data_IF_559736354575
#
_entry.id   IF_559736354575
#
_cell.length_a   1.000
_cell.length_b   1.000
_cell.length_c   1.000
_cell.angle_alpha   90.00
_cell.angle_beta   90.00
_cell.angle_gamma   90.00
#
_symmetry.space_group_name_H-M   'P 1'
#
loop_
_entity.id
_entity.type
_entity.pdbx_description
1 polymer ?
#
# COMPACT_ATOMS: atom_id res chain seq x y z
N UNK A 1 0.27 5.41 4.47
CA UNK A 1 -0.56 4.60 4.72
C UNK A 1 -1.88 5.81 5.30
N UNK A 2 -1.77 7.12 5.56
CA UNK A 2 -3.19 7.54 5.61
C UNK A 2 -3.87 8.55 4.78
N UNK A 3 -2.80 8.71 3.62
CA UNK A 3 -3.33 9.86 2.06
C UNK A 3 -4.47 8.93 1.27
N UNK A 4 -4.08 7.69 1.18
CA UNK A 4 -5.20 6.50 -0.20
C UNK A 4 -6.76 6.33 1.21
N UNK A 5 -6.48 6.49 2.45
CA UNK A 5 -7.96 6.44 3.28
C UNK A 5 -8.28 7.86 2.67
N UNK A 6 -8.24 9.12 2.53
CA UNK A 6 -8.76 10.55 2.95
C UNK A 6 -9.51 10.43 1.08
N UNK A 7 -8.60 9.60 0.55
CA UNK A 7 -9.13 9.35 -0.78
C UNK A 7 -10.14 8.78 -1.72
N UNK A 8 -10.46 7.91 -0.87
CA UNK A 8 -11.48 6.49 -0.23
C UNK A 8 -12.86 6.71 -0.04
N UNK A 9 -13.85 6.64 -0.85
CA UNK A 9 -15.27 7.40 -0.72
C UNK A 9 -15.62 5.77 0.19
N UNK A 10 -14.83 4.67 0.27
CA UNK A 10 -15.68 3.61 1.04
C UNK A 10 -15.71 3.93 2.49
N UNK A 11 -14.66 4.72 3.24
CA UNK A 11 -14.88 4.76 4.44
C UNK A 11 -15.85 6.19 4.98
N UNK A 12 -16.08 5.49 6.42
CA UNK A 12 -17.36 6.78 6.64
C UNK A 12 -16.32 7.90 7.81
N UNK A 13 -17.17 9.23 7.13
CA UNK A 13 -16.76 10.38 7.96
C UNK A 13 -15.91 10.00 9.21
N UNK A 14 -16.37 9.13 10.36
CA UNK A 14 -15.35 9.34 11.52
C UNK A 14 -13.88 8.87 10.80
N UNK A 15 -14.19 7.69 10.07
CA UNK A 15 -12.80 6.99 9.35
C UNK A 15 -11.92 8.55 8.86
N UNK A 16 -12.38 9.38 8.26
CA UNK A 16 -11.71 9.95 7.44
C UNK A 16 -10.94 11.34 8.48
N UNK A 17 -12.14 11.56 9.49
CA UNK A 17 -11.22 12.90 10.10
C UNK A 17 -10.72 12.37 11.23
N UNK A 18 -10.32 10.70 11.47
CA UNK A 18 -9.35 9.87 12.18
C UNK A 18 -8.17 9.59 11.24
N UNK A 19 -8.08 9.68 9.80
CA UNK A 19 -6.80 9.33 9.32
C UNK A 19 -6.51 10.95 9.48
N UNK A 20 -7.19 12.38 8.80
CA UNK A 20 -7.06 13.24 8.63
C UNK A 20 -6.34 13.99 9.90
N UNK A 21 -6.74 13.25 11.23
CA UNK A 21 -6.33 14.20 12.75
C UNK A 21 -4.82 13.52 12.84
N UNK A 22 -4.56 12.18 12.37
CA UNK A 22 -3.46 11.64 12.45
C UNK A 22 -2.37 12.15 11.69
N UNK A 23 -2.59 12.87 10.39
CA UNK A 23 -1.73 13.18 9.73
C UNK A 23 -1.40 14.49 10.19
N UNK A 24 -2.31 15.18 10.56
CA UNK A 24 -2.32 16.47 11.56
C UNK A 24 -1.09 16.70 12.60
N UNK A 25 -1.50 15.67 13.29
CA UNK A 25 -0.23 15.35 14.11
C UNK A 25 0.97 15.03 13.93
N UNK A 26 0.99 14.15 12.92
CA UNK A 26 2.17 13.68 12.61
C UNK A 26 3.16 15.09 11.75
N UNK A 27 2.22 15.85 11.18
CA UNK A 27 2.97 17.04 10.14
C UNK A 27 4.02 17.93 11.79
N UNK A 28 2.85 18.06 13.00
CA UNK A 28 2.75 19.08 14.02
C UNK A 28 4.13 18.59 15.04
N UNK A 29 4.55 17.77 14.54
CA UNK A 29 5.86 16.74 15.53
C UNK A 29 7.32 16.92 14.48
N UNK A 30 6.96 17.18 13.61
CA UNK A 30 7.89 17.36 12.28
C UNK A 30 8.21 18.96 12.38
N UNK A 31 7.15 19.73 13.35
CA UNK A 31 7.39 21.46 12.90
C UNK A 31 6.64 22.10 11.51
N UNK A 32 6.00 20.79 10.96
CA UNK A 32 5.46 21.78 9.87
C UNK A 32 3.90 22.35 9.96
N UNK A 33 3.82 23.17 10.71
CA UNK A 33 2.54 23.54 10.86
C UNK A 33 1.30 23.82 9.95
N UNK A 34 2.08 24.65 8.88
CA UNK A 34 1.23 24.92 7.72
C UNK A 34 0.87 23.52 7.08
N UNK A 35 1.27 22.48 7.05
CA UNK A 35 0.69 21.02 6.34
C UNK A 35 0.02 20.88 7.86
N UNK A 36 -0.03 20.63 9.34
CA UNK A 36 -0.79 20.46 10.46
C UNK A 36 -1.94 21.00 9.99
N UNK A 37 -2.55 22.65 9.85
CA UNK A 37 -3.52 23.44 9.93
C UNK A 37 -4.20 23.27 8.54
N UNK A 38 -3.37 22.28 7.26
CA UNK A 38 -4.01 21.69 6.39
C UNK A 38 -4.87 20.59 6.53
N UNK A 39 -4.33 19.41 7.53
CA UNK A 39 -5.16 19.01 7.88
C UNK A 39 -6.13 18.64 8.65
N UNK A 40 -5.74 19.56 9.49
CA UNK A 40 -7.27 20.24 10.60
C UNK A 40 -8.02 20.73 9.92
N UNK A 41 -7.77 21.54 9.08
CA UNK A 41 -9.17 21.92 7.52
C UNK A 41 -9.96 20.65 6.79
N UNK A 42 -9.10 19.46 6.49
CA UNK A 42 -9.57 18.33 6.35
C UNK A 42 -10.61 17.63 7.12
N UNK A 43 -9.95 17.38 8.17
CA UNK A 43 -10.65 16.66 9.72
C UNK A 43 -12.14 17.52 9.75
N UNK A 44 -11.83 18.88 9.45
CA UNK A 44 -12.77 19.41 10.04
C UNK A 44 -14.03 19.35 8.82
N UNK A 45 -13.78 19.28 7.48
CA UNK A 45 -15.02 18.76 6.62
C UNK A 45 -16.02 17.43 6.93
N UNK A 46 -15.24 16.78 7.71
CA UNK A 46 -16.00 15.77 7.65
C UNK A 46 -16.24 15.43 9.14
N UNK A 47 -15.75 16.35 9.95
CA UNK A 47 -16.22 16.29 11.57
C UNK A 47 -17.51 16.66 11.31
N UNK A 48 -17.84 17.53 10.86
CA UNK A 48 -18.83 18.65 10.59
C UNK A 48 -20.48 17.62 9.70
N UNK A 49 -19.60 16.54 9.25
CA UNK A 49 -20.65 15.09 8.36
C UNK A 49 -20.86 14.20 9.75
N UNK A 50 -20.20 13.94 10.78
CA UNK A 50 -19.97 12.81 12.12
C UNK A 50 -21.37 13.29 12.71
N UNK A 51 -21.86 12.41 13.28
CA UNK A 51 -22.30 12.81 14.41
C UNK A 51 -21.88 12.89 15.69
N UNK A 52 -20.68 12.89 16.03
CA UNK A 52 -19.59 12.92 17.10
C UNK A 52 -18.90 14.53 16.91
N UNK A 53 -19.67 15.54 15.87
CA UNK A 53 -18.88 16.84 15.60
C UNK A 53 -18.69 17.40 16.46
N UNK A 54 -19.27 17.69 17.74
CA UNK A 54 -19.18 18.62 18.72
C UNK A 54 -17.59 17.62 18.88
N UNK A 55 -17.59 16.95 19.51
CA UNK A 55 -16.03 16.50 20.15
C UNK A 55 -15.37 16.55 19.14
N UNK A 56 -15.15 16.04 18.13
CA UNK A 56 -14.47 16.28 16.78
C UNK A 56 -13.72 17.55 16.46
N UNK A 57 -14.93 18.97 16.52
CA UNK A 57 -14.56 20.55 16.83
C UNK A 57 -13.90 21.13 17.60
N UNK A 58 -14.20 20.16 18.91
CA UNK A 58 -13.52 20.64 20.35
C UNK A 58 -12.02 20.71 19.74
N UNK A 59 -11.53 19.17 20.04
CA UNK A 59 -10.51 18.73 19.95
C UNK A 59 -9.33 19.44 18.42
N UNK A 60 -10.34 19.78 17.20
CA UNK A 60 -9.38 20.53 16.05
C UNK A 60 -9.33 21.76 16.58
N UNK A 61 -10.05 22.59 17.15
CA UNK A 61 -9.65 23.71 17.96
C UNK A 61 -8.99 24.06 18.93
N UNK A 62 -8.83 22.58 19.67
CA UNK A 62 -7.54 22.99 20.84
C UNK A 62 -6.05 22.44 20.00
N UNK A 63 -6.24 21.85 18.78
CA UNK A 63 -4.64 22.01 17.91
C UNK A 63 -4.37 22.96 16.78
N UNK A 64 -5.78 23.23 16.73
CA UNK A 64 -5.25 24.69 15.61
C UNK A 64 -4.70 25.72 16.82
N UNK A 65 -5.34 25.73 18.54
CA UNK A 65 -4.22 26.93 18.85
C UNK A 65 -3.51 26.83 19.68
N UNK A 66 -2.97 24.87 19.71
CA UNK A 66 -1.81 24.63 19.91
C UNK A 66 -0.53 24.99 18.54
N UNK A 67 -0.97 24.93 17.80
CA UNK A 67 -0.40 25.31 15.82
C UNK A 67 -0.06 26.72 16.25
N UNK A 68 -1.01 27.71 16.59
CA UNK A 68 -1.05 29.18 16.52
C UNK A 68 0.04 29.53 17.82
N UNK A 69 -0.47 28.66 18.72
CA UNK A 69 0.53 29.44 19.80
C UNK A 69 2.20 28.74 19.66
N UNK A 70 2.65 27.79 18.84
CA UNK A 70 4.25 27.67 19.07
C UNK A 70 4.33 28.31 17.17
N UNK A 71 3.20 28.74 16.85
CA UNK A 71 4.20 29.74 15.25
C UNK A 71 4.19 31.08 15.78
N UNK A 72 3.59 31.56 17.07
CA UNK A 72 3.62 32.43 17.80
C UNK A 72 2.60 33.36 17.31
N UNK A 73 1.73 32.86 16.16
CA UNK A 73 0.34 33.74 16.16
C UNK A 73 -0.64 33.99 17.59
N UNK A 74 -0.19 34.39 18.67
CA UNK A 74 -0.77 34.31 19.86
C UNK A 74 -1.97 34.90 20.08
N UNK A 75 -2.57 35.80 18.80
CA UNK A 75 -3.92 36.59 19.03
C UNK A 75 -4.69 35.81 18.62
N UNK A 76 -4.71 34.52 17.62
CA UNK A 76 -5.27 33.82 16.97
C UNK A 76 -5.63 32.43 18.29
N UNK A 77 -4.33 31.79 18.77
CA UNK A 77 -4.39 30.80 19.60
C UNK A 77 -5.43 31.55 20.82
N UNK A 78 -5.17 32.76 21.12
CA UNK A 78 -5.82 33.12 22.94
C UNK A 78 -7.46 33.38 21.89
N UNK A 79 -8.22 33.90 21.39
CA UNK A 79 -9.45 33.47 20.42
C UNK A 79 -9.67 31.93 20.42
N UNK A 80 -9.41 31.27 19.89
CA UNK A 80 -9.43 29.63 20.06
C UNK A 80 -9.36 29.40 21.46
N UNK A 81 -8.50 29.60 22.76
CA UNK A 81 -8.76 28.84 23.87
C UNK A 81 -9.96 30.21 24.59
N UNK A 82 -10.18 31.10 24.15
CA UNK A 82 -11.36 31.69 24.95
C UNK A 82 -12.48 31.21 24.70
N UNK A 83 -12.65 30.68 23.35
CA UNK A 83 -14.05 29.65 22.71
C UNK A 83 -14.09 28.60 23.61
N UNK A 84 -12.99 27.94 23.86
CA UNK A 84 -13.23 26.49 24.44
C UNK A 84 -13.29 26.43 26.05
N UNK A 85 -12.95 27.76 26.60
CA UNK A 85 -12.93 27.70 27.69
C UNK A 85 -14.65 28.62 27.92
N UNK A 86 -15.23 29.35 27.23
CA UNK A 86 -16.82 29.34 27.76
C UNK A 86 -17.44 28.02 27.32
N UNK A 87 -17.05 26.91 27.07
CA UNK A 87 -17.71 26.00 27.27
C UNK A 87 -16.96 25.12 28.26
N UNK A 88 -16.58 25.14 29.10
CA UNK A 88 -15.22 24.92 30.09
C UNK A 88 -14.80 23.72 29.85
N UNK A 89 -14.37 23.97 28.29
CA UNK A 89 -13.63 22.59 27.54
C UNK A 89 -14.07 21.43 27.38
N UNK A 90 -15.74 21.60 27.56
CA UNK A 90 -16.23 20.37 27.60
C UNK A 90 -16.55 19.02 27.11
N UNK A 91 -15.14 19.31 25.96
CA UNK A 91 -14.94 17.59 24.87
C UNK A 91 -13.48 17.29 24.97
N UNK A 92 -12.63 18.45 26.06
CA UNK A 92 -11.45 18.26 25.92
C UNK A 92 -10.87 16.81 26.84
N UNK A 93 -9.77 16.44 26.63
CA UNK A 93 -8.75 15.61 27.67
C UNK A 93 -8.56 16.66 28.65
N UNK A 94 -8.47 16.00 30.07
CA UNK A 94 -7.70 16.77 31.03
C UNK A 94 -6.20 17.57 30.71
N UNK A 95 -5.83 16.69 29.92
CA UNK A 95 -4.32 16.53 29.63
C UNK A 95 -3.98 18.32 28.40
N UNK A 96 -5.44 17.90 27.72
CA UNK A 96 -5.32 19.02 26.46
C UNK A 96 -6.16 20.36 27.03
N UNK A 97 -6.49 20.50 28.25
CA UNK A 97 -7.50 21.50 28.72
C UNK A 97 -6.11 22.35 29.77
N UNK A 98 -5.51 20.98 30.25
CA UNK A 98 -3.77 21.96 31.46
C UNK A 98 -3.16 22.23 30.41
N UNK A 99 -3.11 22.00 29.41
CA UNK A 99 -2.15 22.51 28.26
C UNK A 99 -2.66 24.31 27.67
N UNK A 100 -4.13 24.09 27.37
CA UNK A 100 -4.39 25.26 26.58
C UNK A 100 -4.68 26.39 28.31
N UNK A 101 -4.51 26.01 29.42
CA UNK A 101 -4.96 26.83 30.25
C UNK A 101 -3.09 27.37 30.83
N UNK A 102 -2.42 26.19 30.84
CA UNK A 102 -0.85 26.72 30.46
C UNK A 102 -0.83 28.05 29.72
N UNK A 103 -1.17 27.64 28.58
CA UNK A 103 -0.98 28.15 27.00
C UNK A 103 -1.11 30.30 27.58
N UNK A 104 -2.74 29.73 27.93
CA UNK A 104 -3.16 31.22 28.47
C UNK A 104 -2.37 31.49 29.82
N UNK A 105 -1.80 31.06 30.85
CA UNK A 105 -0.86 31.43 31.64
C UNK A 105 0.12 31.48 31.32
N UNK A 106 1.02 31.64 29.57
CA UNK A 106 2.00 32.50 29.39
C UNK A 106 1.61 33.61 28.46
N UNK A 107 1.13 33.51 28.15
CA UNK A 107 0.02 34.85 27.29
C UNK A 107 0.03 36.36 29.09
N UNK A 108 -0.61 35.69 29.62
CA UNK A 108 -0.48 36.56 30.86
C UNK A 108 0.97 36.85 31.94
N UNK A 109 1.43 36.51 31.59
CA UNK A 109 3.01 35.64 31.85
C UNK A 109 3.77 37.28 30.63
N UNK A 110 3.95 36.97 29.29
CA UNK A 110 4.51 38.10 28.45
C UNK A 110 3.40 39.44 28.86
N UNK A 111 2.42 39.48 29.19
CA UNK A 111 1.23 40.80 29.49
C UNK A 111 1.80 40.86 30.88
N UNK A 112 3.17 40.62 31.80
CA UNK A 112 3.73 40.74 32.68
C UNK A 112 2.02 40.70 33.62
N UNK A 113 0.92 40.21 33.55
CA UNK A 113 0.49 40.28 34.46
C UNK A 113 0.41 38.60 35.66
N UNK A 114 1.68 38.87 36.16
CA UNK A 114 2.20 37.92 37.00
C UNK A 114 1.83 36.36 37.44
N UNK A 115 0.89 37.48 38.75
CA UNK A 115 -0.39 36.54 39.50
C UNK A 115 -1.59 35.43 39.08
N UNK A 116 -1.72 36.75 37.68
CA UNK A 116 -2.87 35.65 36.49
C UNK A 116 -2.32 34.53 35.88
N UNK A 117 -0.78 34.98 35.51
CA UNK A 117 -0.27 33.55 35.34
C UNK A 117 0.30 32.75 36.01
N UNK A 118 0.41 32.77 37.35
CA UNK A 118 0.87 31.93 38.19
C UNK A 118 -0.01 31.00 38.71
N UNK A 119 -1.40 31.49 39.07
CA UNK A 119 -2.79 31.12 39.43
C UNK A 119 -3.33 30.39 37.72
N UNK A 120 -2.98 30.89 36.72
CA UNK A 120 -3.60 29.50 35.34
C UNK A 120 -2.29 28.31 35.72
N UNK A 121 -1.13 28.56 35.31
CA UNK A 121 -0.31 27.47 35.78
C UNK A 121 -0.14 26.41 36.98
N UNK A 122 -0.86 27.27 37.76
CA UNK A 122 -1.26 26.34 39.23
C UNK A 122 -2.34 25.76 38.61
N UNK A 123 -3.43 25.49 38.45
CA UNK A 123 -4.65 25.22 38.05
C UNK A 123 -3.98 24.43 36.92
N UNK A 124 -3.31 24.38 35.84
CA UNK A 124 -3.16 23.66 34.77
C UNK A 124 -1.73 22.64 35.48
N UNK A 125 -1.01 22.59 36.39
CA UNK A 125 -0.54 21.77 37.19
C UNK A 125 -1.41 20.79 37.55
N UNK A 126 -2.49 20.98 38.48
CA UNK A 126 -3.25 20.50 39.03
C UNK A 126 -3.96 18.98 38.58
N UNK A 127 -4.53 19.77 37.07
CA UNK A 127 -5.14 18.87 35.93
C UNK A 127 -4.34 18.04 35.48
N UNK A 128 -3.03 18.52 35.23
CA UNK A 128 -1.63 17.36 34.42
C UNK A 128 -1.21 16.45 35.56
N UNK A 129 -1.51 16.74 37.31
CA UNK A 129 -1.02 16.02 37.98
C UNK A 129 -1.76 15.01 37.83
N UNK A 130 -3.04 14.85 37.65
CA UNK A 130 -4.30 13.41 37.69
C UNK A 130 -4.43 13.43 36.25
N UNK A 131 -4.00 13.56 35.03
CA UNK A 131 -3.92 13.07 34.03
C UNK A 131 -3.33 12.66 33.11
N UNK A 132 -2.14 13.13 33.26
CA UNK A 132 -0.44 13.01 32.66
C UNK A 132 0.77 13.63 33.16
N UNK A 133 1.00 12.56 34.95
CA UNK A 133 1.76 13.66 35.07
C UNK A 133 3.53 13.56 34.55
N UNK A 134 3.78 12.86 33.71
CA UNK A 134 4.68 12.54 32.83
C UNK A 134 4.98 14.15 32.45
N UNK A 135 4.23 14.59 31.72
CA UNK A 135 3.84 16.14 31.01
C UNK A 135 4.00 17.05 32.10
N UNK A 136 4.06 17.43 33.60
CA UNK A 136 4.11 18.23 34.19
C UNK A 136 5.88 19.02 34.07
N UNK A 137 6.66 18.36 33.41
CA UNK A 137 7.47 19.36 33.11
C UNK A 137 7.75 20.51 32.54
N UNK A 138 6.49 20.47 31.55
CA UNK A 138 6.04 21.06 30.77
C UNK A 138 5.62 22.65 30.87
N UNK A 139 4.90 22.26 32.32
CA UNK A 139 4.14 23.58 33.22
C UNK A 139 4.96 24.29 34.05
N UNK A 140 5.83 23.26 34.98
CA UNK A 140 6.76 23.89 35.81
C UNK A 140 7.94 23.88 35.43
N UNK A 141 8.22 24.18 33.92
CA UNK A 141 9.36 24.96 33.12
C UNK A 141 9.01 26.40 33.31
N UNK A 142 7.68 26.84 32.91
CA UNK A 142 6.84 27.82 32.82
C UNK A 142 6.44 28.66 34.11
N UNK A 143 6.61 28.13 35.21
CA UNK A 143 6.39 28.32 36.60
C UNK A 143 7.98 28.80 36.87
N UNK A 144 9.23 27.77 36.48
CA UNK A 144 10.89 28.43 36.96
C UNK A 144 10.75 29.68 36.51
N UNK A 145 10.13 30.12 34.92
CA UNK A 145 10.15 31.52 34.13
C UNK A 145 9.71 32.33 35.17
N UNK A 146 8.43 32.31 35.60
CA UNK A 146 7.25 33.43 35.73
C UNK A 146 8.47 33.72 37.48
N UNK A 147 8.55 32.82 38.27
CA UNK A 147 9.51 32.77 39.53
C UNK A 147 10.96 33.18 39.23
N UNK A 148 11.82 33.18 38.04
CA UNK A 148 12.77 33.74 37.77
C UNK A 148 12.11 35.70 37.66
N UNK A 149 11.27 35.97 36.70
CA UNK A 149 11.10 36.91 35.95
C UNK A 149 10.59 37.69 37.39
N UNK A 150 10.19 37.51 38.73
CA UNK A 150 9.58 38.17 39.84
C UNK A 150 10.58 37.89 40.87
N UNK A 151 11.64 37.61 41.07
CA UNK A 151 12.70 37.79 41.72
C UNK A 151 12.99 36.27 43.19
N UNK A 152 12.00 35.21 42.71
CA UNK A 152 11.61 34.26 43.45
C UNK A 152 12.55 32.85 43.33
N UNK A 153 13.72 33.42 43.88
CA UNK A 153 15.26 32.41 43.51
C UNK A 153 14.22 31.20 43.81
N UNK A 154 14.48 31.11 45.26
CA UNK A 154 13.85 29.74 45.88
C UNK A 154 13.10 29.15 45.32
N UNK A 155 11.35 29.72 45.25
CA UNK A 155 10.56 29.53 44.07
C UNK A 155 10.73 28.87 42.89
N UNK A 156 12.18 29.38 42.15
CA UNK A 156 12.49 28.76 40.58
C UNK A 156 13.36 27.95 40.65
N UNK A 157 14.06 27.37 41.81
CA UNK A 157 14.96 26.47 41.83
C UNK A 157 14.09 25.42 42.46
N UNK A 158 12.78 25.34 43.30
CA UNK A 158 12.24 24.18 43.58
C UNK A 158 11.30 23.41 41.81
N UNK A 159 11.24 24.52 41.51
CA UNK A 159 10.41 24.44 40.00
C UNK A 159 11.67 23.69 39.49
N UNK A 160 12.45 23.91 39.41
CA UNK A 160 13.27 23.29 38.24
C UNK A 160 14.12 21.75 38.68
N UNK A 161 13.84 21.97 39.98
CA UNK A 161 14.36 20.36 40.78
C UNK A 161 13.15 19.38 40.50
N UNK A 162 11.60 20.30 40.58
CA UNK A 162 10.68 19.08 40.29
C UNK A 162 10.33 18.71 39.03
N UNK A 163 10.49 19.41 37.74
CA UNK A 163 10.70 19.24 36.44
C UNK A 163 11.40 18.09 36.14
N UNK A 164 12.95 18.07 36.73
CA UNK A 164 13.77 17.49 36.71
C UNK A 164 13.84 16.15 37.01
N UNK A 165 13.19 16.27 38.11
CA UNK A 165 13.17 14.80 39.00
C UNK A 165 11.66 14.03 38.60
N UNK A 166 10.81 14.84 38.11
CA UNK A 166 9.77 14.37 37.09
C UNK A 166 10.12 13.83 35.91
N UNK A 167 11.17 14.42 34.55
CA UNK A 167 11.82 13.84 33.73
C UNK A 167 12.69 13.05 33.22
N UNK A 168 13.16 12.81 34.86
CA UNK A 168 14.00 11.70 35.27
C UNK A 168 13.29 10.07 35.38
N UNK A 169 11.99 10.77 36.55
CA UNK A 169 11.21 9.48 36.88
C UNK A 169 10.71 8.80 35.55
N UNK A 170 9.86 9.69 34.78
CA UNK A 170 9.25 9.14 33.27
C UNK A 170 10.56 8.88 32.03
N UNK A 171 11.61 9.12 32.45
CA UNK A 171 12.89 8.91 31.45
C UNK A 171 12.26 9.80 30.19
N UNK A 172 12.34 10.98 30.48
CA UNK A 172 12.05 11.98 29.00
C UNK A 172 13.58 12.81 28.86
N UNK A 173 13.60 12.59 27.86
CA UNK A 173 15.20 13.32 28.18
C UNK A 173 14.57 14.70 27.46
N UNK A 174 13.98 15.25 26.91
CA UNK A 174 13.65 15.94 25.89
C UNK A 174 12.75 17.27 26.93
N UNK A 175 12.34 16.26 27.85
CA UNK A 175 11.58 18.19 29.09
C UNK A 175 13.42 17.85 29.70
N UNK A 176 14.06 17.76 30.13
CA UNK A 176 15.51 17.86 30.62
C UNK A 176 16.17 18.64 30.05
N UNK A 177 15.93 18.33 28.75
CA UNK A 177 16.63 19.57 28.01
C UNK A 177 16.01 20.92 27.88
N UNK A 178 14.52 21.06 27.83
CA UNK A 178 13.83 21.86 27.72
C UNK A 178 14.07 22.58 29.24
N UNK A 179 14.60 21.86 29.95
CA UNK A 179 14.32 22.86 31.28
C UNK A 179 16.03 23.23 31.89
N UNK A 180 16.59 22.59 31.07
CA UNK A 180 18.05 23.46 31.12
C UNK A 180 18.35 24.12 30.54
N UNK A 181 17.41 23.99 28.89
CA UNK A 181 17.55 25.29 27.80
C UNK A 181 17.08 26.41 28.66
N UNK A 182 16.15 26.40 29.59
CA UNK A 182 15.00 27.49 30.02
C UNK A 182 15.77 28.34 31.44
N UNK A 183 16.79 27.36 31.75
CA UNK A 183 17.74 27.89 33.00
C UNK A 183 18.83 28.54 32.48
N UNK A 184 19.51 28.09 31.36
CA UNK A 184 20.59 28.63 30.70
C UNK A 184 20.31 29.87 30.03
N UNK A 185 18.89 30.64 29.76
CA UNK A 185 18.05 31.23 29.06
C UNK A 185 18.06 32.47 30.17
N UNK A 186 18.00 32.12 31.84
CA UNK A 186 17.47 33.02 32.56
C UNK A 186 19.31 32.85 33.16
N UNK A 187 20.02 32.24 33.13
CA UNK A 187 21.27 32.46 34.21
C UNK A 187 22.05 33.76 32.76
N UNK A 188 21.92 33.35 31.53
CA UNK A 188 22.01 34.22 30.17
C UNK A 188 21.71 36.11 30.98
N UNK A 189 20.56 36.07 30.76
CA UNK A 189 19.80 37.39 30.98
C UNK A 189 20.10 38.02 32.43
N UNK A 190 20.83 36.99 33.13
CA UNK A 190 21.36 37.95 34.39
C UNK A 190 22.88 38.00 34.80
N UNK A 191 23.57 37.79 33.57
CA UNK A 191 24.82 38.11 33.02
C UNK A 191 25.81 36.82 34.24
N UNK A 192 25.12 35.56 34.71
CA UNK A 192 25.96 34.84 35.59
C UNK A 192 26.66 33.45 34.87
N UNK A 193 28.04 34.33 34.57
CA UNK A 193 28.91 33.52 33.50
C UNK A 193 29.18 32.13 34.28
N UNK A 194 29.46 32.34 35.76
CA UNK A 194 30.17 30.69 36.40
C UNK A 194 28.52 29.49 36.41
N UNK A 195 27.62 29.54 36.34
CA UNK A 195 26.63 28.69 36.49
C UNK A 195 26.63 28.79 34.73
N UNK A 196 26.43 29.85 33.84
CA UNK A 196 26.18 29.21 32.32
C UNK A 196 26.79 28.11 31.78
N UNK A 197 28.59 27.87 32.43
CA UNK A 197 29.39 27.02 32.07
C UNK A 197 28.89 25.33 32.55
N UNK A 198 28.56 25.37 33.67
CA UNK A 198 27.95 24.20 34.53
C UNK A 198 26.75 24.18 33.41
N UNK A 199 25.67 25.08 33.29
CA UNK A 199 24.63 24.30 32.16
C UNK A 199 25.10 24.00 30.75
N UNK A 200 26.12 24.62 30.33
CA UNK A 200 26.07 24.28 28.94
C UNK A 200 26.85 22.99 28.74
N UNK A 201 27.49 22.45 30.02
CA UNK A 201 28.30 21.22 29.92
C UNK A 201 26.97 20.21 30.49
N UNK A 202 26.04 20.56 30.91
CA UNK A 202 25.13 19.80 31.13
C UNK A 202 23.93 19.40 29.88
N UNK A 203 24.06 20.41 29.26
CA UNK A 203 23.19 20.41 28.00
C UNK A 203 23.85 19.58 26.71
N UNK A 204 25.48 19.92 26.96
CA UNK A 204 25.88 18.94 26.13
C UNK A 204 25.77 17.43 25.98
N UNK A 205 25.96 17.29 27.20
CA UNK A 205 26.00 15.60 28.27
C UNK A 205 24.36 15.68 27.34
N UNK A 206 23.46 16.11 27.54
CA UNK A 206 22.06 15.60 27.65
C UNK A 206 21.58 15.56 25.96
N UNK A 207 22.39 16.69 24.99
CA UNK A 207 22.20 16.41 24.05
C UNK A 207 22.42 15.14 22.95
N UNK A 208 24.19 15.05 23.61
CA UNK A 208 24.71 13.54 23.18
C UNK A 208 23.96 12.36 22.87
N UNK A 209 23.03 12.22 24.88
CA UNK A 209 22.34 11.46 24.57
C UNK A 209 20.84 10.87 24.29
N UNK A 210 20.50 12.36 23.75
CA UNK A 210 19.10 12.51 23.23
C UNK A 210 19.24 12.30 21.45
N UNK A 211 20.84 12.62 21.32
CA UNK A 211 20.99 11.98 19.22
C UNK A 211 21.28 10.70 19.16
N UNK A 212 21.97 10.29 20.63
CA UNK A 212 21.54 8.43 20.36
C UNK A 212 20.40 8.15 20.29
N UNK A 213 19.07 8.36 20.95
CA UNK A 213 18.11 8.04 21.02
C UNK A 213 17.25 8.20 19.84
N UNK A 214 17.24 9.10 19.15
CA UNK A 214 16.84 9.67 17.81
C UNK A 214 17.36 9.24 16.96
N UNK A 215 18.64 8.42 17.00
CA UNK A 215 19.09 7.43 15.67
C UNK A 215 18.64 6.26 16.25
N UNK A 216 18.38 5.63 17.45
CA UNK A 216 17.75 4.34 17.56
C UNK A 216 16.49 4.45 17.17
N UNK A 217 15.73 5.49 17.21
CA UNK A 217 14.73 5.38 16.85
C UNK A 217 14.20 5.44 15.31
N UNK A 218 14.99 6.10 14.84
CA UNK A 218 15.21 6.47 13.38
C UNK A 218 15.95 4.81 12.44
N UNK A 219 16.83 4.06 13.35
CA UNK A 219 16.65 2.67 12.53
C UNK A 219 15.94 1.47 12.95
N UNK A 220 14.48 1.91 14.24
CA UNK A 220 13.80 0.96 13.98
C UNK A 220 12.88 1.11 13.21
N UNK A 221 12.39 2.64 12.92
CA UNK A 221 11.53 3.08 11.76
C UNK A 221 12.10 2.32 10.56
N UNK A 222 13.33 2.38 10.31
CA UNK A 222 14.06 1.71 9.14
C UNK A 222 13.68 -0.02 8.70
N UNK A 223 14.01 -0.56 10.15
CA UNK A 223 14.11 -1.58 10.11
C UNK A 223 12.04 -2.02 9.83
N UNK A 224 11.20 -1.56 10.38
CA UNK A 224 9.79 -1.94 10.57
C UNK A 224 9.47 -1.53 9.05
N UNK A 225 9.72 -0.41 7.79
CA UNK A 225 9.63 -0.40 7.25
C UNK A 225 10.15 -0.99 6.09
N UNK A 226 11.88 -1.77 6.20
CA UNK A 226 11.58 -2.77 5.22
C UNK A 226 11.01 -4.22 5.48
N UNK A 227 10.21 -4.57 7.02
CA UNK A 227 9.54 -5.18 7.28
C UNK A 227 8.33 -5.84 6.58
N UNK A 228 8.13 -4.41 6.45
CA UNK A 228 6.44 -3.92 5.55
C UNK A 228 6.65 -3.89 4.28
N UNK A 229 7.50 -3.73 3.65
CA UNK A 229 7.47 -3.67 2.11
C UNK A 229 8.25 -5.68 1.86
N UNK A 230 8.93 -6.23 2.86
CA UNK A 230 9.21 -7.37 2.20
C UNK A 230 8.02 -8.18 2.55
N UNK A 231 6.80 -8.33 3.88
CA UNK A 231 6.10 -8.49 4.23
C UNK A 231 4.76 -8.15 2.72
N UNK A 232 4.91 -7.02 2.51
CA UNK A 232 4.10 -6.74 1.15
C UNK A 232 4.24 -7.38 -0.42
N UNK A 233 5.39 -7.25 -0.37
CA UNK A 233 5.93 -8.59 -1.73
C UNK A 233 5.45 -9.59 -1.47
N UNK A 234 5.48 -10.63 -0.58
CA UNK A 234 5.30 -11.78 -0.20
C UNK A 234 3.57 -11.86 -0.08
N UNK A 235 3.00 -11.15 0.63
CA UNK A 235 1.69 -10.92 -0.03
C UNK A 235 0.74 -10.76 -1.18
N UNK A 236 2.10 -9.56 -2.06
CA UNK A 236 1.65 -9.48 -3.61
C UNK A 236 2.08 -11.10 -3.96
N UNK A 237 2.84 -11.37 -3.92
CA UNK A 237 3.28 -12.64 -4.73
C UNK A 237 2.17 -14.02 -4.35
N UNK A 238 1.85 -14.20 -3.23
CA UNK A 238 0.68 -15.11 -2.91
C UNK A 238 -0.39 -14.62 -3.48
N UNK A 239 -0.68 -13.51 -3.51
CA UNK A 239 -1.98 -12.58 -4.24
C UNK A 239 -1.81 -12.95 -5.79
N UNK A 240 -1.15 -12.61 -6.32
CA UNK A 240 -0.59 -12.95 -7.60
C UNK A 240 -0.70 -14.67 -8.46
N UNK A 241 -0.26 -15.54 -7.41
CA UNK A 241 -0.14 -17.01 -7.67
C UNK A 241 -1.79 -17.62 -7.66
N UNK A 242 -2.40 -16.90 -6.21
CA UNK A 242 -3.57 -16.90 -6.30
C UNK A 242 -4.44 -16.67 -7.50
N UNK A 243 -4.24 -15.56 -8.43
CA UNK A 243 -5.44 -15.03 -9.11
C UNK A 243 -4.38 -15.69 -10.55
N UNK A 244 -3.27 -16.17 -10.25
CA UNK A 244 -3.16 -17.38 -11.70
C UNK A 244 -3.88 -18.53 -11.39
N UNK A 245 -4.15 -19.42 -10.16
CA UNK A 245 -4.67 -20.63 -10.08
C UNK A 245 -6.06 -20.21 -10.40
N UNK A 246 -6.75 -19.38 -9.69
CA UNK A 246 -8.25 -18.87 -10.55
C UNK A 246 -8.42 -18.74 -11.99
N UNK A 247 -7.78 -18.05 -12.74
CA UNK A 247 -7.65 -17.63 -14.11
C UNK A 247 -7.56 -18.69 -14.96
N UNK A 248 -6.44 -19.39 -14.50
CA UNK A 248 -6.46 -21.20 -14.82
C UNK A 248 -7.78 -22.23 -14.71
N UNK A 249 -8.11 -21.95 -14.03
CA UNK A 249 -8.92 -22.90 -13.62
C UNK A 249 -10.57 -22.91 -14.13
N UNK A 250 -10.49 -21.45 -14.16
CA UNK A 250 -11.99 -20.33 -15.45
C UNK A 250 -11.51 -21.00 -16.77
N UNK A 251 -10.77 -20.80 -17.20
CA UNK A 251 -9.84 -21.28 -18.71
C UNK A 251 -10.36 -23.48 -18.84
N UNK A 252 -10.11 -23.71 -17.62
CA UNK A 252 -10.39 -24.86 -18.13
C UNK A 252 -11.69 -25.74 -17.96
N UNK A 253 -12.53 -24.70 -17.01
CA UNK A 253 -13.83 -24.93 -16.93
C UNK A 253 -14.55 -24.61 -18.28
N UNK A 254 -14.36 -23.24 -19.35
CA UNK A 254 -14.78 -23.16 -20.21
C UNK A 254 -14.38 -24.14 -21.38
N UNK A 255 -13.17 -24.72 -21.49
CA UNK A 255 -12.70 -25.85 -22.46
C UNK A 255 -13.56 -26.97 -22.21
N UNK A 256 -14.13 -27.51 -20.83
CA UNK A 256 -14.30 -28.12 -20.76
C UNK A 256 -16.37 -28.11 -21.41
N UNK A 257 -16.99 -27.08 -21.02
CA UNK A 257 -17.60 -26.75 -21.59
C UNK A 257 -17.93 -26.76 -22.96
N UNK A 258 -17.00 -26.23 -23.90
CA UNK A 258 -16.60 -25.99 -25.06
C UNK A 258 -16.66 -27.72 -25.77
N UNK A 259 -15.71 -28.91 -25.03
CA UNK A 259 -15.65 -30.06 -25.38
C UNK A 259 -16.72 -30.91 -25.28
N UNK A 260 -17.92 -30.31 -24.22
CA UNK A 260 -18.93 -31.05 -23.78
C UNK A 260 -19.91 -30.35 -24.91
N UNK A 261 -20.06 -29.27 -25.43
CA UNK A 261 -21.16 -28.89 -26.88
C UNK A 261 -20.51 -29.41 -28.25
N UNK A 262 -19.51 -29.23 -27.95
CA UNK A 262 -18.71 -30.05 -29.31
C UNK A 262 -19.20 -32.13 -29.53
N UNK A 263 -18.89 -32.43 -28.42
CA UNK A 263 -19.36 -33.85 -28.70
C UNK A 263 -20.84 -33.77 -28.48
N UNK A 264 -21.15 -32.95 -28.24
CA UNK A 264 -22.87 -33.22 -28.33
C UNK A 264 -23.33 -32.50 -29.65
N UNK A 265 -22.46 -31.69 -30.62
CA UNK A 265 -22.69 -30.97 -32.17
C UNK A 265 -22.38 -32.11 -32.62
N UNK A 266 -21.27 -33.31 -32.39
CA UNK A 266 -20.70 -34.46 -32.93
C UNK A 266 -21.94 -35.86 -33.10
N UNK A 267 -22.52 -35.90 -32.02
CA UNK A 267 -23.45 -37.02 -31.72
C UNK A 267 -24.26 -36.62 -32.45
N UNK A 268 -25.08 -35.46 -33.03
CA UNK A 268 -26.01 -35.15 -33.33
C UNK A 268 -25.74 -35.00 -34.68
N UNK A 269 -24.57 -34.63 -35.14
CA UNK A 269 -24.08 -35.15 -37.15
C UNK A 269 -24.49 -36.40 -36.73
N UNK A 270 -23.83 -36.98 -36.32
CA UNK A 270 -23.99 -39.05 -36.23
C UNK A 270 -25.48 -38.98 -36.82
N UNK A 271 -26.53 -38.57 -35.97
CA UNK A 271 -27.35 -39.26 -35.66
C UNK A 271 -27.99 -38.84 -37.17
N UNK A 272 -27.79 -37.70 -37.86
CA UNK A 272 -28.38 -36.97 -39.10
C UNK A 272 -27.71 -37.97 -39.95
N UNK A 273 -27.04 -37.97 -40.25
CA UNK A 273 -25.72 -38.72 -41.25
C UNK A 273 -26.69 -40.46 -40.98
N UNK A 274 -26.41 -40.77 -39.53
CA UNK A 274 -27.36 -42.21 -40.13
C UNK A 274 -28.47 -42.29 -40.71
N UNK A 275 -29.62 -41.33 -40.16
CA UNK A 275 -30.79 -41.27 -40.50
C UNK A 275 -30.82 -41.04 -42.26
N UNK A 276 -30.09 -40.18 -42.87
CA UNK A 276 -30.03 -40.37 -43.86
C UNK A 276 -29.41 -41.24 -45.17
N UNK A 277 -28.55 -41.71 -44.44
CA UNK A 277 -27.99 -43.28 -44.74
C UNK A 277 -28.85 -44.53 -45.05
N UNK A 278 -30.01 -44.82 -43.77
CA UNK A 278 -30.71 -45.48 -43.17
C UNK A 278 -32.25 -45.04 -44.92
N UNK A 279 -32.38 -44.08 -45.40
CA UNK A 279 -33.05 -43.30 -45.85
C UNK A 279 -33.15 -43.63 -47.28
N UNK A 280 -31.52 -43.67 -47.62
CA UNK A 280 -30.70 -44.24 -48.97
C UNK A 280 -30.67 -45.88 -48.71
N UNK A 281 -30.65 -46.11 -47.90
CA UNK A 281 -30.39 -47.84 -48.13
C UNK A 281 -31.85 -48.05 -48.25
N UNK A 282 -33.14 -47.71 -47.41
CA UNK A 282 -34.43 -48.04 -47.54
C UNK A 282 -34.72 -47.52 -48.90
N UNK A 283 -34.70 -46.53 -49.52
CA UNK A 283 -34.78 -46.27 -50.90
C UNK A 283 -34.44 -46.90 -51.87
N UNK A 284 -33.08 -47.62 -51.95
CA UNK A 284 -32.38 -48.52 -52.33
C UNK A 284 -32.78 -50.17 -52.27
N UNK A 285 -34.09 -50.42 -51.21
CA UNK A 285 -34.73 -51.93 -51.10
C UNK A 285 -35.99 -51.90 -51.74
N UNK A 286 -35.95 -50.93 -52.40
CA UNK A 286 -37.21 -51.06 -53.04
C UNK A 286 -37.26 -51.45 -54.70
N UNK A 287 -35.95 -51.55 -54.97
CA UNK A 287 -35.85 -52.16 -56.50
C UNK A 287 -34.45 -53.18 -56.35
N UNK A 288 -35.22 -54.20 -56.76
CA UNK A 288 -33.95 -55.22 -56.77
C UNK A 288 -35.48 -56.38 -58.18
N UNK A 289 -35.01 -57.05 -59.12
CA UNK A 289 -33.93 -56.71 -59.79
C UNK A 289 -33.73 -57.19 -61.56
N UNK A 290 -32.98 -55.86 -62.15
CA UNK A 290 -32.56 -56.75 -63.50
C UNK A 290 -31.17 -55.91 -63.72
N UNK A 291 -30.18 -56.85 -63.98
CA UNK A 291 -29.09 -56.68 -65.23
C UNK A 291 -27.94 -56.06 -64.58
N UNK A 292 -27.00 -56.82 -63.84
CA UNK A 292 -25.26 -57.11 -63.69
C UNK A 292 -24.84 -56.53 -65.46
N UNK A 293 -24.68 -55.50 -65.44
CA UNK A 293 -23.62 -55.23 -65.92
C UNK A 293 -21.97 -54.78 -65.51
N UNK A 294 -21.29 -55.26 -65.67
CA UNK A 294 -19.94 -55.11 -64.46
C UNK A 294 -18.97 -53.58 -65.07
N UNK A 295 -19.39 -52.38 -64.10
CA UNK A 295 -18.49 -51.19 -64.89
C UNK A 295 -16.98 -51.77 -64.24
N UNK A 296 -16.52 -52.33 -64.60
CA UNK A 296 -14.85 -52.49 -65.25
C UNK A 296 -14.23 -51.35 -63.56
N UNK A 297 -13.29 -51.80 -63.17
CA UNK A 297 -12.46 -51.29 -62.05
C UNK A 297 -11.52 -50.21 -62.77
N UNK A 298 -11.88 -48.80 -62.01
CA UNK A 298 -10.60 -48.13 -62.52
C UNK A 298 -9.66 -48.40 -61.98
N UNK A 299 -8.66 -48.95 -62.98
CA UNK A 299 -7.32 -49.40 -62.62
C UNK A 299 -6.61 -48.18 -61.79
N UNK A 300 -5.48 -48.54 -60.81
CA UNK A 300 -4.48 -47.94 -59.95
C UNK A 300 -3.85 -47.21 -61.13
N UNK A 301 -4.31 -46.16 -62.54
CA UNK A 301 -3.19 -45.92 -62.89
C UNK A 301 -2.18 -44.33 -62.05
N UNK A 302 -1.25 -44.76 -62.00
CA UNK A 302 -0.59 -43.78 -61.43
C UNK A 302 -0.57 -42.58 -62.86
N UNK A 303 -0.62 -41.46 -62.16
CA UNK A 303 -1.20 -39.57 -63.08
C UNK A 303 0.53 -40.29 -63.63
N UNK A 304 0.75 -39.33 -64.89
CA UNK A 304 1.72 -39.33 -65.31
C UNK A 304 3.02 -38.54 -64.68
N UNK A 305 3.26 -37.48 -63.89
CA UNK A 305 3.72 -37.20 -63.01
C UNK A 305 4.32 -38.17 -61.72
N UNK A 306 3.58 -38.83 -61.35
CA UNK A 306 4.26 -40.03 -60.25
C UNK A 306 4.40 -41.31 -61.49
N UNK A 307 4.51 -41.42 -62.37
CA UNK A 307 5.30 -42.45 -63.46
C UNK A 307 6.82 -41.62 -63.60
N UNK A 308 6.89 -40.63 -63.61
CA UNK A 308 8.65 -39.98 -63.43
C UNK A 308 8.91 -39.87 -62.60
N UNK A 309 8.23 -39.50 -61.52
CA UNK A 309 8.89 -40.01 -60.32
C UNK A 309 9.02 -41.87 -59.85
N UNK A 310 8.45 -42.40 -60.37
CA UNK A 310 8.65 -43.60 -60.32
C UNK A 310 9.53 -44.67 -61.10
N UNK A 311 9.66 -43.60 -62.57
CA UNK A 311 11.34 -43.93 -63.25
C UNK A 311 12.51 -43.81 -62.59
N UNK A 312 12.41 -42.30 -61.86
CA UNK A 312 13.48 -41.87 -60.97
C UNK A 312 14.43 -42.72 -59.71
N UNK A 313 12.95 -43.28 -58.92
CA UNK A 313 12.97 -44.35 -57.90
C UNK A 313 14.08 -45.72 -58.23
N UNK A 314 13.42 -45.93 -59.82
CA UNK A 314 13.86 -47.45 -60.34
C UNK A 314 15.11 -47.27 -60.73
N UNK A 315 15.72 -45.94 -60.69
CA UNK A 315 17.38 -45.23 -61.13
C UNK A 315 17.71 -45.31 -59.83
N UNK A 316 17.23 -45.17 -58.63
CA UNK A 316 18.17 -45.71 -57.62
C UNK A 316 18.35 -43.55 -56.90
N UNK A 317 17.62 -43.00 -56.91
CA UNK A 317 17.93 -41.45 -57.28
C UNK A 317 17.16 -40.96 -56.02
N UNK A 318 17.86 -40.01 -55.37
CA UNK A 318 17.78 -39.60 -53.70
C UNK A 318 16.18 -38.72 -54.26
N UNK A 319 15.87 -38.23 -53.41
CA UNK A 319 14.82 -37.12 -53.26
C UNK A 319 15.37 -36.18 -53.55
N UNK A 320 16.34 -35.49 -53.08
CA UNK A 320 16.80 -34.18 -53.82
C UNK A 320 17.37 -34.16 -55.40
N UNK A 321 17.85 -35.59 -55.77
CA UNK A 321 18.20 -35.81 -57.02
C UNK A 321 16.75 -35.61 -58.43
N UNK A 322 16.19 -36.42 -57.37
CA UNK A 322 14.54 -36.65 -57.93
C UNK A 322 13.84 -34.59 -58.72
N UNK A 323 14.12 -34.45 -57.08
CA UNK A 323 13.43 -33.32 -56.96
C UNK A 323 14.13 -31.96 -58.45
N UNK A 324 15.55 -31.95 -58.23
CA UNK A 324 16.20 -30.90 -59.05
C UNK A 324 16.18 -32.14 -60.63
N UNK A 325 15.55 -33.02 -61.22
CA UNK A 325 15.51 -33.41 -62.44
C UNK A 325 14.29 -33.08 -62.91
N UNK A 326 12.92 -33.02 -61.98
CA UNK A 326 11.50 -33.23 -62.45
C UNK A 326 11.65 -31.41 -62.27
N UNK A 327 12.10 -30.88 -61.95
CA UNK A 327 12.17 -29.38 -61.32
C UNK A 327 11.10 -28.90 -60.00
N UNK A 328 11.18 -29.62 -59.35
CA UNK A 328 10.18 -29.67 -58.04
C UNK A 328 10.61 -29.49 -56.96
N UNK A 329 9.64 -29.17 -55.89
CA UNK A 329 10.62 -29.26 -54.55
C UNK A 329 10.42 -30.32 -54.14
N UNK A 330 11.47 -30.55 -53.04
CA UNK A 330 11.40 -32.22 -52.41
C UNK A 330 10.40 -32.92 -51.16
N UNK A 331 9.35 -31.54 -51.29
CA UNK A 331 8.77 -32.08 -50.31
C UNK A 331 7.09 -32.64 -51.65
N UNK A 332 7.50 -31.76 -52.48
CA UNK A 332 6.39 -32.27 -53.70
C UNK A 332 6.73 -33.76 -54.10
N UNK A 333 8.09 -34.23 -54.45
CA UNK A 333 8.95 -35.21 -54.63
C UNK A 333 8.39 -36.26 -53.53
N UNK A 334 7.82 -35.97 -51.97
CA UNK A 334 8.01 -36.69 -50.68
C UNK A 334 6.27 -37.07 -50.71
N UNK A 335 5.41 -36.46 -51.15
CA UNK A 335 3.68 -36.48 -51.63
C UNK A 335 3.59 -37.65 -52.58
N UNK A 336 4.16 -37.54 -53.55
CA UNK A 336 4.35 -38.21 -54.78
C UNK A 336 4.68 -39.28 -54.66
N UNK A 337 5.81 -39.44 -53.70
CA UNK A 337 6.38 -41.09 -53.28
C UNK A 337 5.13 -41.67 -52.30
N UNK A 338 4.90 -40.76 -51.17
CA UNK A 338 4.28 -41.38 -50.58
C UNK A 338 2.46 -42.03 -50.65
N UNK A 339 2.24 -41.22 -51.88
CA UNK A 339 1.19 -42.05 -53.14
C UNK A 339 1.19 -43.18 -53.65
N UNK A 340 2.70 -43.18 -54.40
CA UNK A 340 3.29 -44.19 -55.01
C UNK A 340 3.06 -45.66 -54.04
N UNK A 341 3.53 -45.18 -52.83
CA UNK A 341 4.02 -46.25 -51.82
C UNK A 341 2.28 -46.89 -51.40
N UNK A 342 1.67 -45.92 -51.47
CA UNK A 342 0.09 -46.45 -50.91
C UNK A 342 -0.71 -47.37 -52.19
N UNK A 343 -0.25 -46.60 -53.39
CA UNK A 343 -1.32 -47.11 -54.53
C UNK A 343 -0.47 -48.95 -54.47
N UNK A 344 1.06 -48.97 -54.35
CA UNK A 344 1.79 -50.27 -54.22
C UNK A 344 1.72 -51.39 -53.19
N UNK A 345 0.50 -50.71 -52.18
CA UNK A 345 1.25 -51.34 -50.90
C UNK A 345 2.27 -51.84 -50.52
N UNK A 346 3.57 -50.87 -50.17
CA UNK A 346 4.46 -50.95 -49.74
C UNK A 346 4.84 -49.78 -48.61
N UNK A 347 5.81 -49.73 -47.79
CA UNK A 347 6.13 -49.25 -46.70
C UNK A 347 6.99 -48.42 -46.84
N UNK A 348 8.23 -48.66 -47.18
CA UNK A 348 9.54 -47.93 -47.18
C UNK A 348 10.20 -47.90 -48.73
N UNK A 349 11.24 -47.26 -48.81
CA UNK A 349 12.15 -47.45 -50.03
C UNK A 349 13.06 -48.59 -49.95
N UNK A 350 13.48 -48.81 -48.76
CA UNK A 350 13.97 -50.17 -49.03
C UNK A 350 13.13 -51.54 -49.32
N UNK A 351 11.67 -51.59 -49.63
CA UNK A 351 10.58 -52.45 -49.94
C UNK A 351 10.85 -52.15 -51.18
N UNK A 352 10.15 -51.10 -51.46
CA UNK A 352 10.14 -50.90 -53.04
C UNK A 352 11.19 -51.23 -53.68
N UNK A 353 12.51 -51.02 -53.44
CA UNK A 353 13.35 -51.40 -53.92
C UNK A 353 13.83 -52.87 -54.21
N UNK A 354 13.65 -53.66 -53.69
CA UNK A 354 13.90 -55.32 -52.98
C UNK A 354 12.22 -55.82 -53.96
N UNK A 355 11.19 -55.36 -54.58
CA UNK A 355 9.94 -55.71 -55.13
C UNK A 355 10.19 -55.59 -56.47
N UNK A 356 10.74 -54.38 -56.78
CA UNK A 356 11.07 -53.64 -58.14
C UNK A 356 12.11 -53.91 -58.86
N UNK A 357 13.66 -55.02 -58.41
CA UNK A 357 14.62 -55.56 -58.88
C UNK A 357 13.57 -57.12 -58.83
#
# INVERSE_FOLDING_TARGET
>A
MLLPILQDEQYSPDQHYQAAILLSYTYKRVYDYQSTLKYLLVAREFALKSPKKNIYLATIRSEEAFAYFDTQAYKQADQLMNELERTNFRYLTQENKAKLIMQQGYLRFLSKEYKLAQIKYDQAIELMRVSTPCNLPMIQVKQMQLFAATHQITQMNLAFKAAIAQAEECHIIKYQLYAYEELREIYRRQHDQMRLLQIQQKLDTLNGVYAKEKNIAALHNQKETMLMADTNRQNQQHQSSQQWLKTGLSIITILLFALLGWMRYIRIQQSRIRKQLQAYLAADSNTLPLEATPHKDCQNVLSHRQLEVLDCLNKGMGNKQIAAQLCISENTVKYHIKNIYQMLNVNNRKEFLIRNN
#
